data_IF_089044060168
#
_entry.id   IF_089044060168
#
_cell.length_a   1.000
_cell.length_b   1.000
_cell.length_c   1.000
_cell.angle_alpha   90.00
_cell.angle_beta   90.00
_cell.angle_gamma   90.00
#
_symmetry.space_group_name_H-M   'P 1'
#
loop_
_entity.id
_entity.type
_entity.pdbx_description
1 polymer ?
#
# COMPACT_ATOMS: atom_id res chain seq x y z
N UNK A 1 48.43 -36.01 -52.18
CA UNK A 1 49.17 -35.85 -50.79
C UNK A 1 48.35 -34.60 -50.01
N UNK A 2 48.14 -35.01 -48.45
CA UNK A 2 47.89 -34.52 -47.58
C UNK A 2 46.30 -34.12 -47.59
N UNK A 3 45.69 -34.96 -46.82
CA UNK A 3 44.14 -34.87 -45.89
C UNK A 3 44.57 -33.93 -44.79
N UNK A 4 43.83 -32.98 -44.45
CA UNK A 4 43.78 -32.39 -43.31
C UNK A 4 42.28 -33.07 -42.47
N UNK A 5 41.85 -33.69 -41.45
CA UNK A 5 41.15 -33.69 -40.80
C UNK A 5 40.03 -32.75 -39.76
N UNK A 6 39.34 -32.31 -39.41
CA UNK A 6 38.56 -31.73 -38.20
C UNK A 6 37.32 -32.19 -37.85
N UNK A 7 37.61 -33.14 -36.78
CA UNK A 7 36.14 -33.37 -35.89
C UNK A 7 35.19 -32.92 -35.61
N UNK A 8 33.58 -33.60 -35.52
CA UNK A 8 33.11 -32.78 -34.69
C UNK A 8 33.16 -33.06 -33.59
N UNK A 9 31.89 -31.95 -32.97
CA UNK A 9 31.43 -32.10 -31.41
C UNK A 9 29.97 -31.86 -31.38
N UNK A 10 29.54 -33.05 -31.40
CA UNK A 10 27.99 -32.99 -31.26
C UNK A 10 27.46 -32.94 -29.88
N UNK A 11 26.63 -31.48 -29.04
CA UNK A 11 26.00 -31.31 -28.06
C UNK A 11 24.78 -32.59 -27.55
N UNK A 12 24.83 -33.11 -27.12
CA UNK A 12 23.47 -33.79 -26.48
C UNK A 12 22.75 -33.31 -25.44
N UNK A 13 21.32 -32.80 -25.75
CA UNK A 13 20.88 -32.37 -24.76
C UNK A 13 19.61 -32.96 -24.07
N UNK A 14 19.78 -33.49 -22.57
CA UNK A 14 19.30 -33.92 -22.01
C UNK A 14 17.94 -33.56 -21.29
N UNK A 15 16.81 -33.88 -21.83
CA UNK A 15 15.74 -34.09 -21.54
C UNK A 15 15.25 -34.25 -20.04
N UNK A 16 14.88 -33.13 -19.02
CA UNK A 16 14.36 -33.51 -17.56
C UNK A 16 13.18 -32.95 -17.64
N UNK A 17 11.83 -34.03 -17.58
CA UNK A 17 10.65 -33.92 -18.00
C UNK A 17 10.34 -34.03 -16.29
N UNK A 18 9.73 -32.94 -16.22
CA UNK A 18 9.21 -32.44 -14.73
C UNK A 18 7.57 -32.86 -14.84
N UNK A 19 7.68 -33.82 -13.83
CA UNK A 19 5.84 -34.57 -13.29
C UNK A 19 5.46 -33.76 -12.56
N UNK A 20 4.41 -32.55 -13.14
CA UNK A 20 3.82 -31.80 -12.16
C UNK A 20 2.70 -32.74 -11.76
N UNK A 21 2.54 -32.63 -10.11
CA UNK A 21 1.52 -33.27 -9.88
C UNK A 21 1.01 -31.68 -9.42
N UNK A 22 -0.63 -32.07 -10.25
CA UNK A 22 -1.71 -31.12 -10.04
C UNK A 22 -2.36 -32.06 -8.46
N UNK A 23 -2.53 -30.61 -7.44
CA UNK A 23 -3.69 -31.13 -6.93
C UNK A 23 -5.14 -31.06 -7.49
N UNK A 24 -5.41 -32.21 -6.46
CA UNK A 24 -6.79 -33.30 -7.09
C UNK A 24 -7.80 -31.92 -6.56
N UNK A 25 -8.23 -30.96 -7.11
CA UNK A 25 -9.64 -30.07 -6.87
C UNK A 25 -10.43 -31.52 -6.98
N UNK A 26 -11.68 -31.57 -6.51
CA UNK A 26 -12.64 -31.74 -6.41
C UNK A 26 -13.03 -31.92 -7.94
N UNK A 27 -13.73 -32.83 -8.64
CA UNK A 27 -14.20 -32.53 -10.02
C UNK A 27 -15.18 -31.43 -9.92
N UNK A 28 -14.79 -30.63 -10.30
CA UNK A 28 -16.08 -28.88 -10.57
C UNK A 28 -16.85 -29.53 -11.69
N UNK A 29 -18.09 -29.12 -11.20
CA UNK A 29 -18.98 -29.69 -12.67
C UNK A 29 -18.45 -28.76 -13.41
N UNK A 30 -18.33 -29.40 -15.12
CA UNK A 30 -17.70 -28.78 -15.95
C UNK A 30 -18.28 -27.44 -16.48
N UNK A 31 -19.28 -27.77 -16.94
CA UNK A 31 -20.47 -26.53 -16.53
C UNK A 31 -20.78 -25.34 -15.65
N UNK A 32 -19.70 -25.08 -14.69
CA UNK A 32 -19.65 -24.30 -13.73
C UNK A 32 -17.95 -23.81 -13.34
N UNK A 33 -17.85 -22.25 -13.19
CA UNK A 33 -16.25 -22.09 -13.50
C UNK A 33 -15.92 -20.70 -12.31
N UNK A 34 -17.49 -20.64 -11.23
CA UNK A 34 -17.47 -20.22 -10.08
C UNK A 34 -16.54 -20.17 -8.97
N UNK A 35 -15.95 -19.83 -7.93
CA UNK A 35 -15.48 -19.81 -7.07
C UNK A 35 -15.99 -19.64 -5.60
N UNK A 36 -15.63 -20.28 -4.80
CA UNK A 36 -16.29 -20.44 -3.17
C UNK A 36 -15.36 -18.66 -2.75
N UNK A 37 -16.55 -17.56 -2.18
CA UNK A 37 -16.39 -16.33 -1.91
C UNK A 37 -17.37 -15.92 -1.11
N UNK A 38 -17.26 -14.90 -1.02
CA UNK A 38 -18.79 -13.55 -0.77
C UNK A 38 -19.13 -13.21 -1.74
N UNK A 39 -20.38 -13.15 -1.67
CA UNK A 39 -21.39 -12.62 -2.86
C UNK A 39 -22.69 -11.87 -2.30
N UNK A 40 -23.30 -10.81 -3.18
CA UNK A 40 -24.27 -10.34 -2.97
C UNK A 40 -25.15 -11.19 -4.34
N UNK A 41 -26.01 -11.40 -3.52
CA UNK A 41 -27.36 -12.10 -4.78
C UNK A 41 -28.67 -11.09 -4.44
N UNK A 42 -29.08 -10.52 -5.73
CA UNK A 42 -29.87 -9.84 -6.59
C UNK A 42 -31.47 -10.48 -6.62
N UNK A 43 -32.54 -10.37 -6.21
CA UNK A 43 -33.44 -11.27 -6.75
C UNK A 43 -34.93 -10.05 -7.22
N UNK A 44 -35.66 -10.92 -8.10
CA UNK A 44 -37.10 -10.04 -9.23
C UNK A 44 -37.77 -9.35 -7.43
N UNK A 45 -38.48 -8.37 -7.71
CA UNK A 45 -39.12 -7.72 -7.10
C UNK A 45 -40.41 -9.05 -6.77
N UNK A 46 -40.49 -9.41 -5.85
CA UNK A 46 -41.59 -10.09 -4.96
C UNK A 46 -41.12 -11.50 -4.61
N UNK A 47 -39.83 -12.04 -4.74
CA UNK A 47 -39.13 -13.06 -4.12
C UNK A 47 -39.13 -12.80 -2.95
N UNK A 48 -39.52 -14.23 -2.13
CA UNK A 48 -39.37 -14.26 -0.34
C UNK A 48 -37.62 -14.83 -0.63
N UNK A 49 -36.84 -14.08 -0.11
CA UNK A 49 -35.77 -14.14 -0.06
C UNK A 49 -35.08 -15.35 1.26
N UNK A 50 -36.03 -15.75 1.78
CA UNK A 50 -35.80 -16.86 3.04
C UNK A 50 -35.96 -18.02 2.59
N UNK A 51 -36.51 -18.18 1.20
CA UNK A 51 -37.13 -19.29 0.61
C UNK A 51 -35.86 -19.45 -0.26
N UNK A 52 -35.24 -18.47 -0.75
CA UNK A 52 -34.86 -18.60 -1.69
C UNK A 52 -33.37 -19.29 -1.32
N UNK A 53 -32.58 -18.87 -0.08
CA UNK A 53 -31.35 -19.77 1.10
C UNK A 53 -31.48 -20.83 1.35
N UNK A 54 -32.79 -21.74 1.14
CA UNK A 54 -32.87 -23.22 1.62
C UNK A 54 -32.46 -23.77 0.66
N UNK A 55 -32.10 -24.87 1.12
CA UNK A 55 -31.39 -26.15 0.29
C UNK A 55 -30.74 -25.66 -1.41
N UNK A 56 -29.94 -25.09 -1.28
CA UNK A 56 -29.25 -24.16 -2.17
C UNK A 56 -28.09 -25.14 -2.31
N UNK A 57 -28.52 -26.11 -3.26
CA UNK A 57 -27.50 -27.68 -4.07
C UNK A 57 -26.93 -28.53 -2.93
N UNK A 58 -28.32 -28.57 -1.96
CA UNK A 58 -28.43 -29.55 -0.54
C UNK A 58 -27.96 -28.58 0.76
N UNK A 59 -27.21 -27.64 0.82
CA UNK A 59 -26.96 -26.93 1.86
C UNK A 59 -27.92 -25.65 2.08
N UNK A 60 -27.85 -25.05 3.37
CA UNK A 60 -28.61 -23.59 3.54
C UNK A 60 -27.47 -22.77 3.38
N UNK A 61 -27.87 -21.39 2.57
CA UNK A 61 -26.93 -20.62 2.75
C UNK A 61 -27.44 -19.56 4.22
N UNK A 62 -26.07 -19.27 5.08
CA UNK A 62 -26.36 -18.15 6.03
C UNK A 62 -26.01 -16.49 5.85
N UNK A 63 -27.17 -15.98 5.53
CA UNK A 63 -26.95 -14.68 4.79
C UNK A 63 -25.86 -13.55 6.25
N UNK A 64 -25.13 -13.01 5.57
CA UNK A 64 -24.17 -12.04 6.23
C UNK A 64 -24.99 -10.91 6.44
N UNK A 65 -25.83 -10.51 5.45
CA UNK A 65 -26.76 -9.59 5.68
C UNK A 65 -27.97 -9.65 4.61
N UNK A 66 -29.47 -9.32 4.97
CA UNK A 66 -30.41 -9.33 4.05
C UNK A 66 -31.00 -7.96 3.67
N UNK A 67 -31.26 -7.96 2.05
CA UNK A 67 -31.81 -6.45 1.82
C UNK A 67 -32.88 -7.15 1.32
N UNK A 68 -33.89 -5.71 2.16
CA UNK A 68 -35.28 -5.48 1.54
C UNK A 68 -36.04 -4.15 0.77
N UNK A 69 -34.93 -3.07 1.43
CA UNK A 69 -35.34 -1.40 0.74
C UNK A 69 -34.33 -1.39 0.15
N UNK A 70 -33.01 -1.28 0.33
CA UNK A 70 -32.61 -0.72 -1.21
C UNK A 70 -32.22 -1.68 -1.95
N UNK A 71 -32.26 -3.25 -2.22
CA UNK A 71 -32.77 -4.06 -3.28
C UNK A 71 -33.45 -5.56 -2.50
N UNK A 72 -33.57 -6.23 -2.87
CA UNK A 72 -34.22 -7.89 -2.77
C UNK A 72 -34.04 -8.58 -3.13
N UNK A 73 -32.56 -9.08 -1.51
CA UNK A 73 -31.33 -9.83 -1.92
C UNK A 73 -30.73 -9.98 -0.08
N UNK A 74 -29.44 -10.66 -0.68
CA UNK A 74 -28.69 -11.03 0.17
C UNK A 74 -27.17 -10.97 0.21
N UNK A 75 -26.37 -10.91 1.10
CA UNK A 75 -24.99 -10.97 1.09
C UNK A 75 -24.41 -12.50 1.96
N UNK A 76 -23.52 -12.89 1.41
CA UNK A 76 -22.67 -13.86 2.53
C UNK A 76 -21.77 -15.02 1.40
N UNK A 77 -21.14 -15.63 2.25
CA UNK A 77 -20.68 -16.48 1.71
C UNK A 77 -21.44 -17.46 1.00
N UNK A 78 -20.78 -18.18 -0.59
CA UNK A 78 -21.98 -18.81 -1.24
C UNK A 78 -19.98 -19.57 -2.08
N UNK A 79 -20.39 -20.59 -2.18
CA UNK A 79 -19.88 -22.09 -2.92
C UNK A 79 -19.87 -22.03 -4.59
N UNK A 80 -18.64 -21.77 -4.81
CA UNK A 80 -18.74 -22.01 -6.30
C UNK A 80 -20.13 -22.41 -7.30
N UNK A 81 -20.33 -23.64 -6.58
CA UNK A 81 -21.08 -24.23 -7.17
C UNK A 81 -22.83 -23.81 -6.87
N UNK A 82 -22.93 -23.16 -5.53
CA UNK A 82 -24.19 -22.17 -5.10
C UNK A 82 -24.30 -21.32 -6.31
N UNK A 83 -22.87 -20.16 -6.18
CA UNK A 83 -22.77 -19.59 -7.30
C UNK A 83 -23.93 -19.35 -8.62
N UNK A 84 -23.20 -20.81 -9.23
CA UNK A 84 -23.59 -21.21 -10.16
C UNK A 84 -25.18 -21.84 -10.70
N UNK A 85 -25.90 -22.07 -8.97
CA UNK A 85 -27.08 -22.44 -9.01
C UNK A 85 -27.98 -21.58 -9.36
N UNK A 86 -27.31 -20.24 -8.48
CA UNK A 86 -28.82 -18.85 -8.26
C UNK A 86 -28.17 -18.03 -9.69
N UNK A 87 -26.98 -17.84 -10.78
CA UNK A 87 -27.10 -17.73 -11.49
C UNK A 87 -27.48 -18.23 -12.94
N UNK A 88 -28.50 -19.87 -12.82
CA UNK A 88 -29.72 -20.33 -13.67
C UNK A 88 -30.96 -19.96 -13.15
N UNK A 89 -31.33 -19.66 -12.10
CA UNK A 89 -32.43 -19.19 -11.52
C UNK A 89 -33.42 -18.08 -12.31
N UNK A 90 -34.26 -18.26 -12.96
CA UNK A 90 -35.43 -16.82 -13.51
C UNK A 90 -35.81 -15.81 -12.96
N UNK A 91 -35.42 -15.64 -11.00
CA UNK A 91 -35.73 -14.91 -10.22
C UNK A 91 -34.83 -14.22 -9.71
N UNK A 92 -33.21 -14.51 -10.47
CA UNK A 92 -32.25 -13.91 -10.03
C UNK A 92 -31.97 -12.71 -10.41
N UNK A 93 -31.49 -11.87 -10.34
CA UNK A 93 -31.42 -10.14 -11.49
C UNK A 93 -29.65 -9.92 -11.30
N UNK A 94 -29.14 -10.46 -10.31
CA UNK A 94 -27.17 -10.40 -10.00
C UNK A 94 -26.96 -11.56 -9.33
N UNK A 95 -25.81 -11.33 -9.59
CA UNK A 95 -25.06 -12.48 -8.27
C UNK A 95 -23.39 -12.03 -9.12
N UNK A 96 -22.84 -10.92 -7.28
CA UNK A 96 -21.73 -10.58 -7.72
C UNK A 96 -21.10 -10.68 -6.85
N UNK A 97 -19.35 -10.77 -7.19
CA UNK A 97 -19.03 -11.11 -5.77
C UNK A 97 -18.83 -9.82 -5.18
N UNK A 98 -18.87 -9.99 -3.70
CA UNK A 98 -18.82 -9.06 -2.72
C UNK A 98 -17.82 -7.96 -2.67
N UNK A 99 -17.23 -6.91 -3.06
CA UNK A 99 -15.87 -6.10 -3.19
C UNK A 99 -15.43 -5.37 -2.37
N UNK A 100 -14.55 -4.86 -1.66
CA UNK A 100 -14.34 -4.11 -0.59
C UNK A 100 -14.06 -2.19 -1.05
N UNK A 101 -14.54 -2.07 -0.48
CA UNK A 101 -14.97 -0.31 -0.78
C UNK A 101 -13.86 0.51 0.37
N UNK A 102 -13.42 1.19 0.23
CA UNK A 102 -12.20 2.46 0.83
C UNK A 102 -12.57 3.84 0.40
N UNK A 103 -12.73 4.45 1.65
CA UNK A 103 -12.25 6.22 1.36
C UNK A 103 -10.97 6.63 1.23
N UNK A 104 -11.18 6.85 -0.04
CA UNK A 104 -9.88 7.44 -0.74
C UNK A 104 -10.25 9.41 -0.68
N UNK A 105 -9.00 9.64 -0.23
CA UNK A 105 -9.13 11.43 -0.30
C UNK A 105 -8.15 11.63 -1.41
N UNK A 106 -8.91 12.75 -2.27
CA UNK A 106 -7.84 13.38 -3.50
C UNK A 106 -8.04 14.81 -3.11
N UNK A 107 -6.66 15.01 -3.36
CA UNK A 107 -6.50 16.63 -3.21
C UNK A 107 -6.39 16.78 -4.98
N UNK A 108 -7.27 17.74 -5.24
CA UNK A 108 -7.54 18.19 -7.19
C UNK A 108 -5.78 19.87 -7.17
N UNK A 109 -5.42 19.57 -8.15
CA UNK A 109 -4.67 21.10 -8.86
C UNK A 109 -3.30 20.57 -7.84
N UNK A 110 -2.94 19.11 -7.74
CA UNK A 110 -1.80 18.66 -6.91
C UNK A 110 -0.05 19.41 -7.60
N UNK A 111 0.35 19.47 -6.95
CA UNK A 111 1.34 19.21 -7.49
C UNK A 111 2.63 18.41 -8.34
N UNK A 112 2.99 18.43 -9.83
CA UNK A 112 3.45 17.70 -10.70
C UNK A 112 4.11 16.32 -9.71
N UNK A 113 5.09 16.60 -8.69
CA UNK A 113 5.67 15.45 -7.83
C UNK A 113 4.47 14.56 -6.64
N UNK A 114 3.40 15.20 -6.47
CA UNK A 114 2.17 14.28 -5.89
C UNK A 114 1.29 13.41 -6.89
N UNK A 115 1.02 14.24 -7.88
CA UNK A 115 0.32 13.35 -9.08
C UNK A 115 1.49 12.57 -9.93
N UNK A 116 2.66 12.63 -9.78
CA UNK A 116 3.42 11.18 -9.99
C UNK A 116 3.36 10.42 -9.41
N UNK A 117 3.48 10.40 -7.85
CA UNK A 117 3.09 9.08 -6.92
C UNK A 117 2.23 8.72 -6.69
N UNK A 118 1.22 9.14 -7.16
CA UNK A 118 -0.33 8.13 -6.95
C UNK A 118 -0.44 7.45 -8.07
N UNK A 119 -0.08 7.78 -9.12
CA UNK A 119 -0.61 6.98 -10.82
C UNK A 119 0.37 6.30 -11.59
N UNK A 120 0.55 5.37 -11.85
CA UNK A 120 1.66 4.26 -12.77
C UNK A 120 1.48 4.90 -14.11
N UNK A 121 0.72 5.32 -14.86
CA UNK A 121 0.20 5.68 -16.17
C UNK A 121 0.44 7.18 -16.13
N UNK A 122 0.81 7.22 -17.79
CA UNK A 122 0.83 8.77 -18.21
C UNK A 122 -0.78 8.94 -19.21
N UNK A 123 -1.16 10.35 -19.38
CA UNK A 123 -0.67 11.26 -18.92
C UNK A 123 -0.97 11.97 -17.24
N UNK A 124 -0.18 13.05 -16.82
CA UNK A 124 -0.45 13.12 -15.45
C UNK A 124 -1.97 13.90 -15.06
N UNK A 125 -2.74 13.55 -14.16
CA UNK A 125 -3.76 14.05 -13.65
C UNK A 125 -4.44 15.43 -13.08
N UNK A 126 -3.00 15.90 -12.28
CA UNK A 126 -2.96 17.17 -11.55
C UNK A 126 -3.96 16.56 -10.43
N UNK A 127 -4.26 15.53 -10.31
CA UNK A 127 -4.87 15.25 -8.60
C UNK A 127 -3.66 14.25 -7.69
N UNK A 128 -3.56 14.20 -6.53
CA UNK A 128 -3.38 13.41 -5.60
C UNK A 128 -3.95 12.89 -4.95
N UNK A 129 -4.31 11.30 -5.27
CA UNK A 129 -5.11 10.52 -4.27
C UNK A 129 -4.33 9.57 -3.37
N UNK A 130 -4.62 9.65 -2.41
CA UNK A 130 -4.57 8.23 -1.11
C UNK A 130 -5.16 8.08 0.00
N UNK A 131 -5.23 6.65 0.12
CA UNK A 131 -6.07 5.95 0.98
C UNK A 131 -6.05 6.03 2.69
N UNK A 132 -4.47 7.00 3.29
CA UNK A 132 -4.40 7.30 4.14
C UNK A 132 -3.09 8.53 4.35
N UNK A 133 -3.08 8.95 5.28
CA UNK A 133 -2.47 10.57 5.42
C UNK A 133 -1.16 10.12 6.52
N UNK A 134 -1.53 8.92 7.00
CA UNK A 134 0.18 8.81 7.61
C UNK A 134 -0.09 9.12 9.05
N UNK A 135 -1.60 9.08 9.65
CA UNK A 135 -1.79 8.95 10.79
C UNK A 135 -1.41 8.47 11.91
N UNK A 136 -0.81 8.52 13.17
CA UNK A 136 -0.04 7.87 14.09
C UNK A 136 1.41 7.03 13.55
N UNK A 137 1.55 7.30 12.51
CA UNK A 137 3.05 6.88 12.07
C UNK A 137 4.15 8.15 12.45
N UNK A 138 5.22 8.01 12.88
CA UNK A 138 6.71 9.01 13.06
C UNK A 138 7.75 9.04 12.05
N UNK A 139 7.66 10.41 11.59
CA UNK A 139 8.88 10.55 10.38
C UNK A 139 9.87 11.20 10.81
N UNK A 140 11.38 11.01 11.20
CA UNK A 140 12.12 11.37 11.53
C UNK A 140 12.87 11.84 10.17
N UNK A 141 13.27 13.53 10.35
CA UNK A 141 14.01 13.93 9.11
C UNK A 141 15.18 14.09 9.84
N UNK A 142 16.19 13.47 9.19
CA UNK A 142 17.74 13.03 10.03
C UNK A 142 18.53 14.65 8.72
N UNK A 143 18.32 15.37 8.87
CA UNK A 143 18.92 16.45 8.20
C UNK A 143 19.25 17.89 9.05
N UNK A 144 19.14 19.44 8.14
CA UNK A 144 19.50 20.47 8.77
C UNK A 144 18.89 20.91 9.86
N UNK A 145 17.65 20.37 10.56
CA UNK A 145 16.62 20.14 11.22
C UNK A 145 15.64 20.86 10.46
N UNK A 146 13.87 21.25 11.37
CA UNK A 146 12.80 21.56 10.89
C UNK A 146 12.69 23.00 11.58
N UNK A 147 12.38 23.86 10.49
CA UNK A 147 11.49 25.44 11.61
C UNK A 147 10.16 24.63 11.69
N UNK A 148 10.07 24.45 13.07
CA UNK A 148 8.38 24.23 13.84
C UNK A 148 7.90 24.29 13.72
N UNK A 149 8.46 26.32 13.92
CA UNK A 149 6.91 26.97 13.48
C UNK A 149 6.03 27.85 12.22
N UNK A 150 6.97 26.98 11.10
CA UNK A 150 6.56 27.04 9.79
C UNK A 150 4.78 26.30 9.44
N UNK A 151 4.09 26.85 9.40
CA UNK A 151 2.44 26.78 9.06
C UNK A 151 1.80 25.49 8.63
N UNK A 152 3.10 24.90 7.68
CA UNK A 152 2.44 23.58 7.26
C UNK A 152 2.74 22.56 8.29
N UNK A 153 3.64 22.72 9.33
CA UNK A 153 3.45 21.51 10.40
C UNK A 153 2.57 21.79 11.97
N UNK A 154 1.82 23.00 12.00
CA UNK A 154 0.80 22.93 12.93
C UNK A 154 0.58 21.64 13.70
N UNK A 155 1.47 21.69 14.75
CA UNK A 155 0.57 20.37 15.86
C UNK A 155 1.04 19.14 15.74
N UNK A 156 1.99 19.36 14.62
CA UNK A 156 2.50 17.65 13.86
C UNK A 156 4.18 17.47 14.25
N UNK A 157 4.49 18.45 15.10
CA UNK A 157 5.97 18.33 15.27
C UNK A 157 5.83 18.34 16.94
N UNK A 158 7.17 17.11 16.56
CA UNK A 158 7.17 16.54 18.12
C UNK A 158 8.82 16.66 18.69
N UNK A 159 9.28 16.59 19.68
CA UNK A 159 11.16 16.76 20.00
C UNK A 159 11.84 16.32 19.49
N UNK A 160 12.63 16.66 19.40
CA UNK A 160 13.64 15.75 18.27
C UNK A 160 15.42 15.86 18.71
N UNK A 161 16.12 15.51 18.37
CA UNK A 161 17.81 15.20 18.64
C UNK A 161 18.70 16.36 17.70
N UNK A 162 19.65 17.20 18.12
CA UNK A 162 20.66 17.78 17.70
C UNK A 162 22.02 16.92 17.76
N UNK A 163 22.67 16.87 16.86
CA UNK A 163 24.42 16.49 16.77
C UNK A 163 25.45 17.66 16.76
N UNK A 164 24.55 19.03 16.26
CA UNK A 164 25.00 20.00 15.59
C UNK A 164 25.23 21.16 16.79
N UNK A 165 26.74 21.54 17.25
CA UNK A 165 26.87 22.38 18.57
C UNK A 165 26.34 21.77 19.94
N UNK A 166 26.78 22.54 20.87
CA UNK A 166 26.25 21.52 22.52
C UNK A 166 24.42 22.11 23.01
N UNK A 167 23.89 21.98 21.82
CA UNK A 167 22.53 22.66 22.10
C UNK A 167 21.68 21.75 21.51
N UNK A 168 20.74 21.60 22.47
CA UNK A 168 19.53 20.62 21.89
C UNK A 168 18.72 21.16 20.37
N UNK A 169 19.39 22.16 20.21
CA UNK A 169 18.55 22.86 19.19
C UNK A 169 18.20 22.40 18.09
N UNK A 170 17.03 21.81 17.31
CA UNK A 170 16.41 21.29 15.96
C UNK A 170 15.99 22.12 14.92
N UNK A 171 15.95 23.70 15.40
CA UNK A 171 15.45 24.14 14.48
C UNK A 171 16.48 24.63 13.02
N UNK A 172 15.87 24.40 12.19
CA UNK A 172 16.79 24.27 10.56
C UNK A 172 17.26 26.14 10.34
N UNK A 173 18.10 25.95 9.67
CA UNK A 173 19.12 27.42 9.74
C UNK A 173 19.37 27.48 8.62
N UNK A 174 19.03 26.43 7.72
CA UNK A 174 19.77 25.91 6.51
C UNK A 174 18.69 26.10 5.44
N UNK A 175 17.15 25.47 5.94
CA UNK A 175 15.94 25.57 5.01
C UNK A 175 15.93 23.95 4.38
N UNK A 176 17.11 23.21 4.06
CA UNK A 176 16.70 21.71 3.13
C UNK A 176 15.92 20.80 4.15
N UNK A 177 16.38 20.51 5.33
CA UNK A 177 15.21 19.80 6.16
C UNK A 177 14.20 20.17 6.18
N UNK A 178 13.43 21.46 6.54
CA UNK A 178 12.51 21.55 6.55
C UNK A 178 11.53 21.99 5.22
N UNK A 179 12.44 22.07 3.98
CA UNK A 179 11.73 21.40 2.93
C UNK A 179 11.37 20.03 2.53
N UNK A 180 12.31 19.41 3.04
CA UNK A 180 12.20 17.66 3.04
C UNK A 180 10.97 17.27 4.34
N UNK A 181 10.84 18.05 5.24
CA UNK A 181 9.87 17.98 6.24
C UNK A 181 8.38 18.56 5.23
N UNK A 182 8.24 19.51 4.79
CA UNK A 182 7.20 19.35 3.88
C UNK A 182 6.84 18.78 2.70
N UNK A 183 7.83 18.04 2.17
CA UNK A 183 7.59 17.16 0.64
C UNK A 183 6.84 16.08 1.62
N UNK A 184 7.44 15.40 3.44
CA UNK A 184 6.90 14.14 3.71
C UNK A 184 6.02 14.87 3.96
N UNK A 185 5.49 15.72 5.09
CA UNK A 185 4.10 16.11 5.70
C UNK A 185 3.72 17.26 6.14
N UNK A 186 4.23 17.97 5.09
CA UNK A 186 3.66 19.30 5.07
C UNK A 186 2.14 19.49 4.89
N UNK A 187 0.69 20.30 5.79
CA UNK A 187 -0.43 20.22 5.56
C UNK A 187 -0.73 20.33 3.97
N UNK A 188 0.16 20.71 3.04
CA UNK A 188 -0.43 21.33 1.96
C UNK A 188 0.01 20.50 0.95
N UNK A 189 1.51 20.54 0.85
CA UNK A 189 2.22 20.38 -0.08
C UNK A 189 2.54 18.31 0.30
N UNK A 190 2.53 18.27 1.45
CA UNK A 190 2.85 16.43 1.57
C UNK A 190 2.43 15.28 1.48
N UNK A 191 2.79 14.23 0.87
CA UNK A 191 2.62 12.69 1.04
C UNK A 191 1.55 12.10 2.00
N UNK A 192 2.36 12.24 3.36
CA UNK A 192 1.46 12.20 4.35
C UNK A 192 1.31 12.89 5.12
N UNK A 193 -0.16 13.73 5.20
CA UNK A 193 -0.61 15.21 5.54
C UNK A 193 -0.53 15.11 6.76
N UNK A 194 -0.80 14.17 7.79
CA UNK A 194 -1.13 13.10 9.30
C UNK A 194 0.28 12.95 9.41
N UNK A 195 0.88 12.74 9.35
CA UNK A 195 2.04 12.35 9.94
C UNK A 195 2.78 12.90 10.85
N UNK A 196 3.33 12.73 12.16
CA UNK A 196 3.96 13.42 12.98
C UNK A 196 5.64 13.68 12.45
N UNK A 197 6.07 14.56 12.27
CA UNK A 197 7.70 15.07 11.92
C UNK A 197 8.37 15.39 13.26
N UNK A 198 9.51 14.49 12.94
CA UNK A 198 10.72 14.69 14.56
C UNK A 198 12.16 14.84 14.01
N UNK A 199 12.53 16.27 14.02
CA UNK A 199 13.67 16.79 13.76
C UNK A 199 14.57 16.02 14.31
N UNK A 200 16.05 15.48 13.44
CA UNK A 200 16.90 15.35 14.07
C UNK A 200 18.10 15.74 13.39
N UNK A 201 18.56 17.10 13.87
CA UNK A 201 19.70 17.83 13.48
C UNK A 201 21.36 17.30 13.24
N UNK A 202 21.47 16.64 11.89
CA UNK A 202 22.79 16.33 12.05
C UNK A 202 23.55 17.09 10.58
N UNK A 203 23.06 18.13 10.73
CA UNK A 203 23.90 18.74 9.39
C UNK A 203 23.79 20.48 10.06
N UNK A 204 24.63 21.36 9.70
CA UNK A 204 24.67 22.56 9.94
C UNK A 204 24.03 23.48 9.14
N UNK A 205 24.15 24.70 9.28
CA UNK A 205 24.05 25.77 8.69
C UNK A 205 24.31 25.83 7.39
N UNK A 206 25.18 25.48 6.77
CA UNK A 206 25.66 25.08 5.74
C UNK A 206 25.33 23.64 4.73
N UNK A 207 24.80 22.70 5.35
CA UNK A 207 24.51 21.92 5.14
C UNK A 207 25.57 20.58 5.29
N UNK A 208 26.50 20.87 5.77
CA UNK A 208 27.06 19.88 6.37
C UNK A 208 27.37 19.41 7.91
N UNK A 209 27.97 18.23 7.73
CA UNK A 209 28.10 16.93 9.02
C UNK A 209 28.98 16.07 8.74
N UNK A 210 28.98 15.43 9.98
CA UNK A 210 30.11 14.04 9.87
C UNK A 210 29.06 13.23 10.09
N UNK A 211 29.94 11.82 9.69
CA UNK A 211 29.10 10.60 9.98
C UNK A 211 28.65 9.82 11.02
N UNK A 212 29.83 10.56 11.86
CA UNK A 212 29.71 11.01 13.84
C UNK A 212 28.62 10.81 14.08
N UNK A 213 28.31 11.89 13.63
CA UNK A 213 26.85 13.23 14.07
C UNK A 213 25.56 12.78 13.31
N UNK A 214 25.56 11.88 12.33
CA UNK A 214 24.56 11.31 11.35
C UNK A 214 24.13 9.80 12.56
N UNK A 215 25.09 8.93 12.62
CA UNK A 215 24.95 7.79 13.67
C UNK A 215 24.73 8.40 14.55
N UNK A 216 24.87 9.37 15.36
CA UNK A 216 24.44 9.76 17.20
C UNK A 216 23.06 9.87 16.35
N UNK A 217 22.64 10.69 15.16
CA UNK A 217 21.07 10.94 15.38
C UNK A 217 20.40 9.73 15.12
N UNK A 218 20.63 8.94 14.14
CA UNK A 218 20.06 7.61 13.71
C UNK A 218 20.32 6.45 15.31
N UNK A 219 21.27 6.71 15.48
CA UNK A 219 20.91 6.00 17.26
C UNK A 219 20.27 6.72 18.10
N UNK A 220 19.73 8.07 18.69
CA UNK A 220 19.05 8.57 19.26
C UNK A 220 17.65 8.60 18.44
N UNK A 221 17.47 8.40 17.21
CA UNK A 221 16.25 8.04 17.01
C UNK A 221 15.68 6.22 17.28
N UNK A 222 16.36 5.58 17.34
CA UNK A 222 16.74 4.36 17.71
C UNK A 222 16.22 4.01 19.09
N UNK A 223 16.88 4.70 19.40
CA UNK A 223 16.44 4.63 21.09
C UNK A 223 15.03 5.37 21.60
N UNK A 224 15.20 6.16 21.17
CA UNK A 224 13.57 7.18 21.57
C UNK A 224 12.81 7.18 20.72
N UNK A 225 12.28 6.23 19.94
CA UNK A 225 11.32 5.97 19.03
C UNK A 225 9.93 5.66 19.84
N UNK A 226 8.93 5.80 19.70
CA UNK A 226 7.95 5.73 20.86
C UNK A 226 6.35 5.02 20.01
N UNK A 227 6.74 4.89 19.36
CA UNK A 227 5.50 3.35 18.45
C UNK A 227 6.80 2.79 16.90
N UNK A 228 5.73 1.75 16.65
CA UNK A 228 6.20 0.73 15.66
C UNK A 228 6.26 1.22 14.49
N UNK A 229 5.44 2.06 14.17
CA UNK A 229 5.00 3.10 13.01
C UNK A 229 5.76 4.13 12.59
N UNK A 230 7.22 3.84 12.01
CA UNK A 230 8.17 5.15 12.03
C UNK A 230 8.98 4.56 11.10
N UNK A 231 9.11 5.57 10.04
CA UNK A 231 10.45 5.60 8.76
C UNK A 231 11.75 6.92 9.17
N UNK A 232 12.66 6.64 8.91
CA UNK A 232 13.78 7.89 8.91
C UNK A 232 14.22 7.83 7.50
N UNK A 233 14.48 9.51 7.29
CA UNK A 233 14.41 10.11 6.00
C UNK A 233 15.83 10.78 6.10
N UNK A 234 16.81 10.44 4.99
CA UNK A 234 18.36 10.71 5.43
C UNK A 234 18.84 11.41 3.83
N UNK A 235 17.88 12.62 3.39
CA UNK A 235 18.45 13.15 2.70
C UNK A 235 19.72 13.93 2.01
N UNK A 236 20.85 12.75 2.42
CA UNK A 236 21.77 13.13 2.84
C UNK A 236 22.60 11.86 1.84
N UNK A 237 23.83 12.88 1.94
CA UNK A 237 24.95 11.59 1.71
C UNK A 237 26.75 12.14 1.45
N UNK A 238 27.57 10.93 1.64
CA UNK A 238 28.75 11.44 1.98
C UNK A 238 29.65 10.29 0.86
N UNK A 239 31.12 10.38 1.12
CA UNK A 239 32.32 9.37 0.26
C UNK A 239 31.91 7.87 1.59
N UNK A 240 32.86 7.31 1.06
CA UNK A 240 32.81 5.69 1.82
C UNK A 240 34.11 6.11 2.77
N UNK A 241 34.46 5.80 4.01
CA UNK A 241 34.98 6.01 5.38
C UNK A 241 35.09 4.19 5.11
N UNK A 242 36.60 4.54 5.11
CA UNK A 242 37.97 3.62 5.49
C UNK A 242 38.16 3.22 6.57
#
# INVERSE_FOLDING_TARGET
MNLRRILSISSIAVLVASVLVAPTFAAGNPNCTEVDGDYIVTFSKGAVVANEIKNVNGRDVTPKFMYDEALNGFAGFLTGAQVCNYKKRGNVLSVEADQEVSIQATQTAATWGLDRVDQIDLPLSTAYSYVSAGAGVDAYVIDTGILGTHSEFTRRMKSGYSAIGNSKNTTDCNGHGTHVAGTIGGTTYGVAKSVSLIPVRVLDCRGSGTNSGVIAGINWAIKNHTTNKAVANLSLGGGISS
#
